data_IF_697405105888
#
_entry.id   IF_697405105888
#
_cell.length_a   1.000
_cell.length_b   1.000
_cell.length_c   1.000
_cell.angle_alpha   90.00
_cell.angle_beta   90.00
_cell.angle_gamma   90.00
#
_symmetry.space_group_name_H-M   'P 1'
#
loop_
_entity.id
_entity.type
_entity.pdbx_description
1 polymer ?
#
# COMPACT_ATOMS: atom_id res chain seq x y z
N UNK A 1 -0.75 -35.96 -8.05
CA UNK A 1 -2.37 -35.09 -8.61
C UNK A 1 -1.61 -34.02 -10.11
N UNK A 2 -2.38 -34.01 -11.02
CA UNK A 2 -1.61 -33.25 -12.23
C UNK A 2 -2.74 -32.38 -12.38
N UNK A 3 -2.23 -31.10 -12.79
CA UNK A 3 -2.62 -29.79 -12.94
C UNK A 3 -2.41 -29.40 -14.00
N UNK A 4 -3.29 -28.52 -14.88
CA UNK A 4 -2.37 -27.16 -15.84
C UNK A 4 -1.43 -26.49 -15.58
N UNK A 5 -2.08 -25.44 -14.34
CA UNK A 5 -1.37 -24.58 -13.52
C UNK A 5 -1.61 -25.10 -12.03
N UNK A 6 -0.24 -24.51 -11.12
CA UNK A 6 -0.39 -24.38 -9.63
C UNK A 6 0.72 -23.31 -9.74
N UNK A 7 -0.54 -22.46 -8.62
CA UNK A 7 -0.63 -21.50 -8.13
C UNK A 7 0.51 -21.60 -6.47
N UNK A 8 1.24 -20.76 -6.21
CA UNK A 8 2.24 -21.01 -4.76
C UNK A 8 1.22 -19.57 -4.03
N UNK A 9 0.70 -19.29 -3.01
CA UNK A 9 0.92 -17.95 -2.42
C UNK A 9 -1.28 -17.49 -2.94
N UNK A 10 -1.47 -17.64 -1.91
CA UNK A 10 -3.19 -16.96 -1.96
C UNK A 10 -3.41 -15.59 -1.78
N UNK A 11 -2.35 -14.32 -1.80
CA UNK A 11 -2.47 -13.24 -1.75
C UNK A 11 -3.07 -12.62 -3.07
N UNK A 12 -3.45 -11.60 -3.44
CA UNK A 12 -4.01 -10.96 -4.47
C UNK A 12 -3.23 -11.35 -5.63
N UNK A 13 -2.27 -11.66 -6.10
CA UNK A 13 -1.38 -12.44 -7.01
C UNK A 13 -2.05 -13.74 -7.54
N UNK A 14 -2.44 -14.40 -6.41
CA UNK A 14 -2.24 -15.29 -6.30
C UNK A 14 -3.74 -16.22 -6.81
N UNK A 15 -4.60 -15.56 -5.55
CA UNK A 15 -6.10 -16.35 -6.00
C UNK A 15 -6.96 -15.15 -7.38
N UNK A 16 -6.06 -14.04 -7.87
CA UNK A 16 -6.48 -13.64 -9.03
C UNK A 16 -5.98 -14.34 -10.28
N UNK A 17 -4.56 -14.54 -10.19
CA UNK A 17 -4.15 -15.94 -11.40
C UNK A 17 -4.94 -17.10 -11.05
N UNK A 18 -4.99 -17.82 -10.19
CA UNK A 18 -5.78 -18.87 -9.98
C UNK A 18 -7.04 -18.75 -10.60
N UNK A 19 -8.03 -17.72 -10.41
CA UNK A 19 -9.54 -17.47 -10.92
C UNK A 19 -9.36 -17.25 -12.10
N UNK A 20 -8.21 -16.53 -12.71
CA UNK A 20 -8.48 -16.54 -14.20
C UNK A 20 -7.75 -17.25 -14.50
N UNK A 21 -6.88 -18.25 -14.32
CA UNK A 21 -6.52 -19.37 -15.23
C UNK A 21 -7.96 -20.55 -15.22
N UNK A 22 -8.73 -20.57 -14.03
CA UNK A 22 -9.60 -21.87 -14.27
C UNK A 22 -10.96 -20.79 -15.22
N UNK A 23 -11.27 -19.76 -15.15
CA UNK A 23 -12.06 -18.91 -16.12
C UNK A 23 -11.63 -19.27 -17.64
N UNK A 24 -10.41 -19.15 -18.16
CA UNK A 24 -9.35 -19.71 -19.12
C UNK A 24 -9.28 -21.07 -19.60
N UNK A 25 -10.37 -22.07 -18.80
CA UNK A 25 -10.25 -23.51 -18.67
C UNK A 25 -9.47 -24.35 -18.32
N UNK A 26 -8.05 -23.82 -17.79
CA UNK A 26 -7.85 -24.68 -17.12
C UNK A 26 -7.76 -25.39 -15.55
N UNK A 27 -7.31 -26.60 -15.53
CA UNK A 27 -7.61 -27.17 -14.48
C UNK A 27 -6.55 -26.66 -13.32
N UNK A 28 -6.84 -26.14 -12.35
CA UNK A 28 -5.85 -25.48 -11.67
C UNK A 28 -6.06 -25.73 -9.88
N UNK A 29 -4.93 -25.29 -9.20
CA UNK A 29 -4.71 -26.01 -8.20
C UNK A 29 -4.49 -24.21 -7.42
N UNK A 30 -4.60 -24.01 -5.97
CA UNK A 30 -3.18 -23.23 -5.08
C UNK A 30 -3.08 -23.53 -4.32
N UNK A 31 -2.47 -23.31 -3.58
CA UNK A 31 -1.52 -23.85 -2.67
C UNK A 31 -1.04 -22.37 -1.09
N UNK A 32 -1.59 -22.83 -0.22
CA UNK A 32 -1.71 -21.86 0.65
C UNK A 32 -1.46 -21.96 1.99
N UNK A 33 -0.46 -21.65 2.26
CA UNK A 33 -0.02 -22.13 3.89
C UNK A 33 -0.94 -21.41 5.28
N UNK A 34 -1.64 -20.49 4.96
CA UNK A 34 -2.43 -19.64 5.81
C UNK A 34 -3.49 -19.24 4.99
N UNK A 35 -4.16 -18.04 5.44
CA UNK A 35 -5.40 -17.45 4.93
C UNK A 35 -5.68 -17.12 3.60
N UNK A 36 -6.90 -17.68 2.24
CA UNK A 36 -6.82 -17.30 1.38
C UNK A 36 -6.89 -15.54 1.20
N UNK A 37 -6.65 -14.87 0.52
CA UNK A 37 -6.67 -13.61 0.57
C UNK A 37 -5.15 -12.58 0.90
N UNK A 38 -4.02 -13.65 1.91
CA UNK A 38 -2.85 -13.65 1.67
C UNK A 38 -2.75 -11.68 3.19
N UNK A 39 -1.35 -11.59 2.67
CA UNK A 39 -1.54 -10.32 3.80
C UNK A 39 -2.23 -9.53 3.59
N UNK A 40 -2.64 -8.97 2.49
CA UNK A 40 -3.71 -7.63 2.24
C UNK A 40 -4.77 -7.49 3.16
N UNK A 41 -5.60 -9.35 2.72
CA UNK A 41 -6.84 -9.08 3.35
C UNK A 41 -6.90 -9.62 4.26
N UNK A 42 -6.13 -10.25 5.33
CA UNK A 42 -5.86 -10.93 6.64
C UNK A 42 -4.91 -9.74 7.22
N UNK A 43 -3.57 -9.45 6.84
CA UNK A 43 -3.02 -8.68 7.63
C UNK A 43 -2.58 -7.59 7.05
N UNK A 44 -3.39 -6.69 6.38
CA UNK A 44 -2.18 -5.46 5.79
C UNK A 44 -3.72 -4.57 5.11
N UNK A 45 -3.55 -4.27 4.06
CA UNK A 45 -4.62 -3.57 3.56
C UNK A 45 -6.16 -3.28 4.03
N UNK A 46 -6.28 -4.30 3.99
CA UNK A 46 -8.24 -4.36 4.73
C UNK A 46 -8.40 -4.27 6.15
N UNK A 47 -7.70 -4.74 6.91
CA UNK A 47 -7.84 -4.85 8.64
C UNK A 47 -7.28 -3.26 8.70
N UNK A 48 -6.13 -3.08 8.07
CA UNK A 48 -5.73 -1.43 8.42
C UNK A 48 -6.90 -0.03 7.75
N UNK A 49 -7.05 -0.45 6.70
CA UNK A 49 -8.55 0.63 6.29
C UNK A 49 -9.78 0.83 7.44
N UNK A 50 -10.03 -1.14 8.04
CA UNK A 50 -11.11 -0.87 8.85
C UNK A 50 -10.64 -0.22 10.06
N UNK A 51 -9.28 -0.15 10.73
CA UNK A 51 -9.08 0.74 12.08
C UNK A 51 -8.85 2.17 11.59
N UNK A 52 -8.57 2.49 10.12
CA UNK A 52 -8.24 3.75 10.29
C UNK A 52 -10.06 4.35 10.39
N UNK A 53 -10.53 3.70 9.64
CA UNK A 53 -12.46 4.30 9.26
C UNK A 53 -12.82 4.19 10.92
N UNK A 54 -12.08 3.30 11.65
CA UNK A 54 -12.88 3.55 13.36
C UNK A 54 -12.22 4.65 13.83
N UNK A 55 -10.79 4.78 13.61
CA UNK A 55 -10.07 6.29 14.02
C UNK A 55 -10.74 7.68 13.23
N UNK A 56 -10.96 7.54 12.22
CA UNK A 56 -11.74 8.67 11.76
C UNK A 56 -13.43 9.13 12.19
N UNK A 57 -13.88 7.87 12.54
CA UNK A 57 -15.06 7.95 13.12
C UNK A 57 -15.35 8.54 14.62
N UNK A 58 -14.39 8.15 15.49
CA UNK A 58 -14.19 8.83 16.63
C UNK A 58 -13.47 9.94 16.55
N UNK A 59 -12.80 10.57 15.45
CA UNK A 59 -12.38 12.13 15.03
C UNK A 59 -13.42 12.72 14.92
N UNK A 60 -14.77 12.42 14.07
CA UNK A 60 -15.92 13.16 13.79
C UNK A 60 -16.64 13.20 14.90
N UNK A 61 -16.82 11.94 15.87
CA UNK A 61 -17.52 12.16 17.18
C UNK A 61 -16.81 13.29 17.98
N UNK A 62 -15.29 13.40 18.23
CA UNK A 62 -14.92 14.83 19.08
C UNK A 62 -15.03 15.93 18.40
N UNK A 63 -15.47 15.93 17.25
CA UNK A 63 -15.78 17.61 16.85
C UNK A 63 -16.90 17.60 16.49
N UNK A 64 -18.25 16.71 17.22
CA UNK A 64 -19.25 16.76 16.93
C UNK A 64 -19.98 18.23 16.91
N UNK A 65 -19.92 18.80 17.35
CA UNK A 65 -20.23 20.02 17.90
C UNK A 65 -20.48 21.00 16.56
N UNK A 66 -18.67 20.40 15.62
CA UNK A 66 -18.77 21.54 14.39
C UNK A 66 -19.84 20.92 13.18
N UNK A 67 -20.60 19.98 13.91
CA UNK A 67 -21.63 19.41 13.06
C UNK A 67 -22.42 19.63 13.40
N UNK A 68 -23.17 20.69 14.68
CA UNK A 68 -24.15 21.07 15.22
C UNK A 68 -24.61 19.91 15.56
N UNK A 69 -24.08 18.95 16.24
CA UNK A 69 -24.36 17.10 16.85
C UNK A 69 -23.93 17.90 18.65
N UNK A 70 -24.77 17.23 19.24
CA UNK A 70 -24.88 17.02 20.99
C UNK A 70 -24.89 15.93 21.28
N UNK A 71 -23.29 15.36 21.66
CA UNK A 71 -23.38 14.11 22.51
C UNK A 71 -23.68 14.21 24.06
N UNK A 72 -24.10 13.35 24.52
CA UNK A 72 -24.25 13.10 26.07
C UNK A 72 -22.96 12.30 26.50
N UNK A 73 -22.30 13.11 27.09
CA UNK A 73 -20.71 12.14 27.69
C UNK A 73 -19.91 12.67 27.22
N UNK A 74 -18.57 11.54 27.51
CA UNK A 74 -17.26 11.33 27.05
C UNK A 74 -17.47 10.13 25.96
N UNK A 75 -17.21 10.25 24.99
CA UNK A 75 -16.62 10.01 23.94
C UNK A 75 -15.25 8.94 23.95
N UNK A 76 -15.14 7.70 24.32
CA UNK A 76 -13.56 7.19 24.35
C UNK A 76 -13.67 5.90 23.23
N UNK A 77 -12.51 5.81 22.50
CA UNK A 77 -12.09 4.61 22.19
C UNK A 77 -12.04 2.94 22.63
N UNK A 78 -12.61 2.52 22.26
CA UNK A 78 -12.75 1.09 22.81
C UNK A 78 -11.66 0.45 21.46
N UNK A 79 -10.37 -0.38 21.70
CA UNK A 79 -8.92 -0.62 20.98
C UNK A 79 -9.30 -1.68 20.88
N UNK A 80 -9.88 -3.01 21.68
CA UNK A 80 -10.28 -4.22 21.82
C UNK A 80 -11.77 -4.45 20.93
N UNK A 81 -12.77 -3.71 20.94
CA UNK A 81 -13.88 -3.63 19.68
C UNK A 81 -13.49 -3.04 18.76
N UNK A 82 -12.23 -1.83 18.55
CA UNK A 82 -11.66 -1.55 16.71
C UNK A 82 -11.34 -2.45 16.28
N UNK A 83 -10.41 -3.84 17.19
CA UNK A 83 -9.40 -4.89 16.63
C UNK A 83 -10.55 -5.60 16.62
N UNK A 84 -11.21 -5.86 17.25
CA UNK A 84 -12.15 -6.94 16.92
C UNK A 84 -13.32 -6.87 15.74
N UNK A 85 -13.46 -5.73 15.17
CA UNK A 85 -14.25 -5.17 14.23
C UNK A 85 -13.13 -5.65 12.96
N UNK A 86 -12.16 -4.95 12.94
CA UNK A 86 -11.10 -5.09 12.32
C UNK A 86 -10.95 -6.57 11.52
N UNK A 87 -10.78 -7.26 12.35
CA UNK A 87 -10.50 -8.96 12.09
C UNK A 87 -11.69 -9.54 11.48
N UNK A 88 -13.03 -9.16 12.06
CA UNK A 88 -14.16 -9.36 11.24
C UNK A 88 -14.03 -9.13 9.72
N UNK A 89 -13.76 -7.85 9.50
CA UNK A 89 -13.71 -7.58 8.21
C UNK A 89 -13.00 -8.42 7.43
N UNK A 90 -11.27 -8.54 8.01
CA UNK A 90 -10.68 -9.45 7.27
C UNK A 90 -11.15 -11.03 7.14
N UNK A 91 -11.67 -12.11 7.96
CA UNK A 91 -12.19 -13.11 8.14
C UNK A 91 -13.65 -13.25 6.78
N UNK A 92 -14.10 -11.69 7.03
CA UNK A 92 -15.40 -11.81 5.75
C UNK A 92 -14.92 -11.87 4.48
N UNK A 93 -13.53 -11.20 4.59
CA UNK A 93 -12.63 -11.08 3.37
C UNK A 93 -11.98 -12.30 2.42
N UNK A 94 -11.65 -13.02 3.56
CA UNK A 94 -10.70 -14.44 3.41
C UNK A 94 -12.23 -15.71 2.92
N UNK A 95 -13.29 -15.53 3.69
CA UNK A 95 -14.64 -16.27 3.48
C UNK A 95 -14.69 -16.00 1.98
N UNK A 96 -14.93 -14.74 1.89
CA UNK A 96 -15.16 -14.32 -0.21
C UNK A 96 -13.90 -14.80 -1.06
N UNK A 97 -12.74 -14.97 -0.33
CA UNK A 97 -11.79 -15.70 -1.30
C UNK A 97 -12.23 -17.06 -1.63
N UNK A 98 -12.35 -18.01 -0.63
CA UNK A 98 -12.58 -19.20 -0.60
C UNK A 98 -13.87 -19.38 -1.54
N UNK A 99 -15.02 -18.59 -1.54
CA UNK A 99 -16.42 -18.99 -2.34
C UNK A 99 -15.81 -18.85 -3.76
N UNK A 100 -15.22 -17.56 -4.04
CA UNK A 100 -14.79 -17.49 -5.27
C UNK A 100 -14.09 -18.85 -5.76
N UNK A 101 -12.62 -19.23 -4.81
CA UNK A 101 -12.08 -20.22 -5.51
C UNK A 101 -13.04 -21.59 -5.40
N UNK A 102 -14.05 -21.77 -5.25
CA UNK A 102 -14.60 -22.91 -4.87
C UNK A 102 -15.70 -22.63 -5.97
N UNK A 103 -16.30 -21.81 -6.19
CA UNK A 103 -17.09 -21.22 -7.54
C UNK A 103 -16.36 -21.70 -8.97
N UNK A 104 -14.94 -21.30 -9.06
CA UNK A 104 -14.35 -21.71 -10.34
C UNK A 104 -13.54 -23.02 -10.23
N UNK A 105 -14.27 -23.80 -9.35
CA UNK A 105 -13.75 -25.57 -8.85
C UNK A 105 -12.18 -25.30 -9.14
N UNK A 106 -11.49 -24.85 -8.21
CA UNK A 106 -10.09 -24.61 -7.84
C UNK A 106 -9.50 -25.39 -6.53
N UNK A 107 -8.51 -25.95 -6.99
CA UNK A 107 -8.67 -27.04 -5.64
C UNK A 107 -7.46 -25.99 -5.08
N UNK A 108 -8.11 -25.92 -3.51
CA UNK A 108 -7.42 -25.10 -2.56
C UNK A 108 -6.42 -26.11 -1.47
N UNK A 109 -5.22 -25.99 -1.71
CA UNK A 109 -4.00 -26.71 -1.39
C UNK A 109 -3.41 -26.87 0.20
N UNK A 110 -4.02 -26.75 1.39
CA UNK A 110 -3.59 -26.15 2.48
C UNK A 110 -1.68 -26.41 2.36
N UNK A 111 -0.98 -25.79 2.77
CA UNK A 111 0.40 -26.45 3.03
C UNK A 111 1.46 -25.40 2.44
N UNK A 112 2.76 -25.56 3.04
CA UNK A 112 3.73 -25.01 2.32
C UNK A 112 4.47 -25.63 1.22
N UNK A 113 4.21 -25.16 -0.28
CA UNK A 113 5.09 -25.28 -1.75
C UNK A 113 5.85 -25.01 -1.74
N UNK A 114 6.68 -26.03 -1.91
CA UNK A 114 7.96 -25.44 -2.54
C UNK A 114 8.46 -26.65 -4.03
N UNK A 115 8.91 -25.90 -4.69
CA UNK A 115 9.79 -26.26 -5.88
C UNK A 115 10.73 -27.90 -5.67
N UNK A 116 10.13 -28.92 -6.58
CA UNK A 116 11.52 -29.75 -6.46
C UNK A 116 11.94 -30.18 -8.00
N UNK A 117 11.37 -29.65 -9.24
CA UNK A 117 11.79 -30.25 -10.18
C UNK A 117 11.14 -29.00 -10.94
N UNK A 118 11.38 -29.00 -12.24
CA UNK A 118 10.62 -28.06 -13.28
C UNK A 118 9.29 -28.59 -13.59
N UNK A 119 7.89 -28.47 -13.41
CA UNK A 119 6.86 -28.88 -12.96
C UNK A 119 6.52 -29.59 -11.92
N UNK A 120 6.81 -29.73 -11.23
CA UNK A 120 6.47 -30.41 -9.57
C UNK A 120 7.29 -29.64 -9.25
N UNK A 121 5.99 -29.75 -7.24
CA UNK A 121 6.11 -29.13 -6.35
C UNK A 121 5.99 -30.35 -5.19
N UNK A 122 6.43 -30.19 -4.40
CA UNK A 122 6.36 -30.67 -2.65
C UNK A 122 5.13 -29.34 -1.87
N UNK A 123 4.05 -30.07 -1.45
CA UNK A 123 3.49 -29.91 -0.39
C UNK A 123 3.04 -29.96 0.69
N UNK A 124 4.54 -29.95 1.89
CA UNK A 124 4.51 -30.69 3.12
C UNK A 124 4.00 -32.37 3.01
N UNK A 125 5.10 -32.87 2.01
CA UNK A 125 5.52 -33.99 1.82
C UNK A 125 4.71 -34.97 0.87
N UNK A 126 3.72 -34.23 -0.16
CA UNK A 126 2.79 -34.44 -1.22
C UNK A 126 3.31 -33.93 -2.13
N UNK A 127 3.42 -34.66 -3.14
CA UNK A 127 3.73 -34.30 -4.54
C UNK A 127 2.97 -34.15 -5.74
N UNK A 128 2.84 -32.84 -6.19
CA UNK A 128 1.89 -32.36 -6.87
C UNK A 128 2.77 -31.77 -8.44
N UNK A 129 1.98 -32.38 -9.74
CA UNK A 129 2.65 -32.08 -11.20
C UNK A 129 1.78 -30.99 -11.64
N UNK A 130 2.71 -30.14 -12.41
CA UNK A 130 1.82 -29.15 -13.47
C UNK A 130 2.55 -28.74 -14.47
N UNK A 131 2.12 -28.56 -15.84
CA UNK A 131 2.35 -27.91 -16.88
C UNK A 131 2.92 -26.43 -16.74
N UNK A 132 2.72 -25.39 -15.71
CA UNK A 132 3.06 -24.47 -15.46
C UNK A 132 2.73 -23.90 -13.58
N UNK A 133 3.84 -23.46 -13.21
CA UNK A 133 4.02 -23.10 -12.15
C UNK A 133 4.18 -21.44 -11.72
N UNK A 134 3.23 -21.12 -10.74
CA UNK A 134 3.07 -19.35 -10.79
C UNK A 134 3.29 -19.06 -9.07
N UNK A 135 4.77 -18.88 -8.69
CA UNK A 135 5.41 -18.11 -7.28
C UNK A 135 4.29 -16.50 -7.29
N UNK A 136 3.62 -16.63 -6.39
CA UNK A 136 3.02 -15.78 -5.91
C UNK A 136 3.03 -15.63 -4.23
N UNK A 137 3.99 -15.65 -3.56
CA UNK A 137 4.60 -16.25 -2.09
C UNK A 137 4.49 -14.69 -1.61
N UNK A 138 4.52 -13.48 -1.70
CA UNK A 138 4.23 -12.11 -1.45
C UNK A 138 5.65 -11.93 -0.61
N UNK A 139 5.53 -11.26 0.66
CA UNK A 139 6.31 -10.81 1.29
C UNK A 139 5.86 -10.77 2.68
N UNK A 140 6.79 -10.36 3.93
CA UNK A 140 6.97 -10.18 4.96
C UNK A 140 7.44 -8.76 5.49
N UNK A 141 7.41 -8.22 7.02
CA UNK A 141 8.12 -6.95 7.28
C UNK A 141 9.52 -7.36 7.64
N UNK A 142 10.04 -5.87 7.18
CA UNK A 142 11.65 -6.44 6.79
C UNK A 142 12.31 -6.37 8.47
N UNK A 143 13.03 -7.37 8.81
CA UNK A 143 13.57 -7.42 10.25
C UNK A 143 15.09 -7.05 9.77
N UNK A 144 15.13 -5.99 10.83
CA UNK A 144 16.75 -5.19 11.20
C UNK A 144 17.73 -5.16 12.21
N UNK A 145 18.90 -5.84 12.08
CA UNK A 145 19.64 -6.35 13.27
C UNK A 145 19.76 -5.28 14.36
N UNK A 146 19.57 -3.96 14.30
CA UNK A 146 19.62 -2.98 15.37
C UNK A 146 18.33 -3.04 15.88
N UNK A 147 17.19 -3.78 15.51
CA UNK A 147 15.69 -3.36 16.04
C UNK A 147 15.41 -4.36 16.02
N UNK A 148 15.32 -5.90 16.35
CA UNK A 148 14.91 -6.63 16.41
C UNK A 148 13.41 -6.44 16.86
N UNK A 149 12.17 -7.43 15.96
CA UNK A 149 10.51 -7.21 16.54
C UNK A 149 10.83 -8.82 17.15
N UNK A 150 10.32 -8.37 18.67
CA UNK A 150 10.00 -9.04 19.55
C UNK A 150 8.78 -9.61 19.78
N UNK A 151 7.70 -8.81 18.68
CA UNK A 151 6.19 -8.69 18.88
C UNK A 151 5.31 -8.49 19.97
N UNK A 152 6.29 -7.63 21.31
CA UNK A 152 5.46 -7.01 21.89
C UNK A 152 5.78 -5.68 22.38
N UNK A 153 7.50 -5.00 22.16
CA UNK A 153 7.66 -3.72 22.99
C UNK A 153 8.07 -3.42 21.23
N UNK A 154 8.80 -4.16 20.64
CA UNK A 154 9.47 -3.45 19.31
C UNK A 154 8.49 -4.76 18.31
N UNK A 155 7.84 -4.19 17.61
CA UNK A 155 6.38 -4.60 16.73
C UNK A 155 6.51 -4.71 15.01
N UNK A 156 5.96 -5.54 14.52
CA UNK A 156 5.69 -5.37 13.01
C UNK A 156 4.43 -5.10 12.87
N UNK A 157 4.50 -4.36 11.60
CA UNK A 157 2.44 -3.89 11.36
C UNK A 157 1.47 -4.90 11.43
N UNK A 158 1.82 -6.34 11.52
CA UNK A 158 0.90 -7.43 11.93
C UNK A 158 0.19 -7.29 13.47
N UNK A 159 1.60 -7.13 14.34
CA UNK A 159 1.22 -6.86 15.84
C UNK A 159 0.48 -5.44 15.75
N UNK A 160 0.87 -4.60 15.72
CA UNK A 160 0.40 -3.22 15.12
C UNK A 160 -1.01 -3.43 14.68
N UNK A 161 -1.91 -4.32 14.15
CA UNK A 161 -3.24 -4.48 13.96
C UNK A 161 -3.90 -5.12 14.99
N UNK A 162 -3.37 -5.49 16.17
CA UNK A 162 -3.50 -6.50 17.12
C UNK A 162 -3.61 -6.07 18.73
N UNK A 163 -3.09 -4.99 18.89
CA UNK A 163 -2.77 -4.29 19.93
C UNK A 163 -4.37 -4.86 20.93
N UNK A 164 -3.86 -4.98 22.24
CA UNK A 164 -4.79 -5.16 22.79
C UNK A 164 -5.41 -4.24 24.11
N UNK A 165 -4.25 -2.61 23.79
CA UNK A 165 -4.19 -1.87 24.72
C UNK A 165 -3.80 -0.66 23.92
N UNK A 166 -4.00 0.97 24.36
CA UNK A 166 -3.81 1.71 23.75
C UNK A 166 -2.24 1.94 24.28
N UNK A 167 -0.96 2.13 24.07
CA UNK A 167 0.32 2.56 24.59
C UNK A 167 0.48 3.99 24.67
N UNK A 168 0.72 4.72 25.91
CA UNK A 168 1.02 5.73 25.74
C UNK A 168 1.90 6.47 24.58
N UNK A 169 3.06 6.11 24.28
CA UNK A 169 3.76 6.64 23.75
C UNK A 169 4.41 5.34 22.31
N UNK A 170 4.32 5.52 21.44
CA UNK A 170 4.75 5.29 20.03
C UNK A 170 6.13 5.65 19.16
N UNK A 171 7.11 5.15 19.35
CA UNK A 171 7.65 5.35 17.69
C UNK A 171 7.60 4.60 16.81
N UNK A 172 7.48 5.03 15.80
CA UNK A 172 7.27 4.35 14.41
C UNK A 172 8.33 4.73 13.78
N UNK A 173 9.33 3.57 13.17
CA UNK A 173 10.64 4.08 12.04
C UNK A 173 10.24 3.49 10.52
N UNK A 174 10.39 4.53 9.53
CA UNK A 174 9.92 4.73 8.77
C UNK A 174 8.54 5.38 8.33
N UNK A 175 8.61 6.20 7.58
CA UNK A 175 7.25 7.08 7.22
C UNK A 175 6.86 6.73 5.52
N UNK A 176 6.80 5.32 5.18
CA UNK A 176 6.30 4.97 3.94
C UNK A 176 4.91 5.21 4.50
N UNK A 177 3.81 4.12 3.14
CA UNK A 177 2.74 3.97 3.62
C UNK A 177 2.40 3.01 5.03
N UNK A 178 2.58 2.22 5.28
CA UNK A 178 2.59 1.19 6.80
C UNK A 178 2.72 2.30 7.56
N UNK A 179 3.84 3.29 8.22
CA UNK A 179 3.95 3.64 8.96
C UNK A 179 3.67 4.99 8.98
N UNK A 180 3.19 5.61 8.21
CA UNK A 180 2.07 6.93 8.12
C UNK A 180 1.33 6.14 8.58
N UNK A 181 0.37 5.12 8.16
CA UNK A 181 -0.88 5.07 8.46
C UNK A 181 -1.02 4.79 9.89
N UNK A 182 -0.37 3.83 10.48
CA UNK A 182 -0.21 3.46 11.94
C UNK A 182 -0.36 4.16 12.38
N UNK A 183 0.90 5.34 11.87
CA UNK A 183 1.10 6.70 12.91
C UNK A 183 -0.02 7.60 13.32
N UNK A 184 -0.84 7.84 12.20
CA UNK A 184 -1.83 8.12 11.74
C UNK A 184 -3.38 7.66 13.05
N UNK A 185 -3.44 6.64 12.77
CA UNK A 185 -4.04 5.46 13.81
C UNK A 185 -4.00 5.70 14.61
N UNK A 186 -3.31 5.73 15.36
CA UNK A 186 -2.65 5.77 16.93
C UNK A 186 -2.45 7.15 17.36
N UNK A 187 -2.19 8.03 16.57
CA UNK A 187 -2.12 9.42 17.14
C UNK A 187 -3.67 9.83 17.11
N UNK A 188 -4.66 9.64 16.32
CA UNK A 188 -5.90 9.54 16.27
C UNK A 188 -6.43 9.21 17.20
N UNK A 189 -6.18 8.21 17.51
CA UNK A 189 -6.52 7.54 19.10
C UNK A 189 -5.94 7.94 20.63
N UNK A 190 -4.85 9.45 20.54
CA UNK A 190 -4.37 10.13 21.34
C UNK A 190 -3.09 9.86 22.03
N UNK A 191 -2.36 8.96 21.37
CA UNK A 191 -1.06 7.91 21.61
C UNK A 191 -0.17 9.50 21.17
N UNK A 192 0.89 8.90 22.05
CA UNK A 192 2.09 9.91 22.13
C UNK A 192 2.79 9.08 20.60
N UNK A 193 2.84 9.85 19.75
CA UNK A 193 3.37 9.09 18.60
C UNK A 193 4.77 9.96 17.63
N UNK A 194 5.92 9.10 18.10
CA UNK A 194 6.91 10.05 16.77
C UNK A 194 7.16 9.51 15.57
N UNK A 195 7.21 9.81 14.80
CA UNK A 195 7.65 8.91 13.59
C UNK A 195 9.35 9.60 13.55
N UNK A 196 10.10 8.33 12.84
CA UNK A 196 11.39 8.71 12.82
C UNK A 196 11.81 7.95 11.35
N UNK A 197 12.17 8.63 10.64
CA UNK A 197 12.45 8.90 9.21
C UNK A 197 14.03 9.69 8.67
N UNK A 198 14.51 8.20 7.91
CA UNK A 198 16.11 8.36 7.65
C UNK A 198 16.11 9.55 6.14
N UNK A 199 15.03 9.42 6.08
CA UNK A 199 15.12 10.25 4.07
C UNK A 199 14.62 11.84 5.00
N UNK A 200 15.30 12.58 4.08
CA UNK A 200 15.30 14.11 4.17
C UNK A 200 13.88 14.71 3.98
N UNK A 201 12.42 13.55 3.79
CA UNK A 201 11.42 13.97 4.21
C UNK A 201 10.40 12.60 4.19
N UNK A 202 9.19 13.12 5.09
CA UNK A 202 8.61 12.31 5.01
C UNK A 202 7.80 11.71 3.91
N UNK A 203 7.07 10.10 3.92
CA UNK A 203 6.68 10.03 2.57
C UNK A 203 7.78 10.05 1.38
N UNK A 204 8.85 9.50 1.36
CA UNK A 204 9.98 10.01 0.49
C UNK A 204 9.59 9.33 -0.99
N UNK A 205 8.78 8.86 -1.09
CA UNK A 205 8.73 8.24 -2.58
C UNK A 205 7.44 9.21 -3.35
N UNK A 206 6.80 10.37 -2.29
CA UNK A 206 5.53 11.14 -2.90
C UNK A 206 6.25 12.25 -3.54
N UNK A 207 5.07 12.74 -4.22
CA UNK A 207 5.63 14.38 -4.54
C UNK A 207 6.25 15.04 -3.42
N UNK A 208 7.02 16.31 -3.64
CA UNK A 208 7.91 17.33 -2.52
C UNK A 208 6.28 17.86 -1.41
N UNK A 209 5.61 18.75 -2.19
CA UNK A 209 4.44 19.12 -1.64
C UNK A 209 3.80 18.21 -0.93
N UNK A 210 3.15 17.23 -1.16
CA UNK A 210 2.69 16.23 -0.53
C UNK A 210 3.31 16.15 0.72
N UNK A 211 4.42 15.81 1.01
CA UNK A 211 5.41 15.23 2.09
C UNK A 211 5.07 16.60 3.19
N UNK A 212 5.04 17.88 2.24
CA UNK A 212 5.20 19.27 3.33
C UNK A 212 3.70 19.44 4.09
N UNK A 213 3.47 18.95 3.18
CA UNK A 213 1.55 19.10 3.48
C UNK A 213 1.18 17.94 4.64
N UNK A 214 1.93 16.68 4.32
CA UNK A 214 1.71 15.91 5.48
C UNK A 214 2.54 16.01 6.86
N UNK A 215 3.60 16.42 6.96
CA UNK A 215 4.24 16.85 7.74
C UNK A 215 3.60 17.96 8.65
N UNK A 216 2.95 18.82 8.00
CA UNK A 216 2.20 19.70 8.87
C UNK A 216 0.54 18.79 9.16
N UNK A 217 0.05 17.98 8.62
CA UNK A 217 -0.58 17.76 8.97
C UNK A 217 -0.63 16.51 10.63
N UNK A 218 0.54 15.99 10.16
CA UNK A 218 1.17 14.71 11.80
C UNK A 218 1.12 15.88 12.56
N UNK A 219 2.01 17.10 12.57
CA UNK A 219 2.01 17.93 13.63
C UNK A 219 0.54 18.53 14.47
N UNK A 220 -0.32 19.09 13.46
CA UNK A 220 -1.50 19.16 14.01
C UNK A 220 -2.02 18.21 14.80
N UNK A 221 -1.61 17.08 14.30
CA UNK A 221 -1.96 15.99 15.57
C UNK A 221 -0.79 15.53 16.42
N UNK A 222 -0.34 17.23 16.65
CA UNK A 222 0.72 16.80 17.94
C UNK A 222 1.74 15.55 17.54
N UNK A 223 1.94 14.60 16.74
CA UNK A 223 2.81 13.85 16.35
C UNK A 223 4.28 14.53 15.70
N UNK A 224 5.15 14.03 16.05
CA UNK A 224 6.55 14.22 16.22
C UNK A 224 7.29 13.76 14.85
N UNK A 225 7.98 14.46 14.27
CA UNK A 225 8.20 14.32 12.62
C UNK A 225 9.59 14.30 12.55
N UNK A 226 10.45 13.78 12.78
CA UNK A 226 12.33 13.33 12.75
C UNK A 226 12.92 13.04 11.12
N UNK A 227 12.98 13.93 10.49
CA UNK A 227 13.54 13.28 8.99
C UNK A 227 15.01 13.34 9.01
N UNK A 228 15.71 12.85 8.11
CA UNK A 228 17.16 12.86 8.35
C UNK A 228 17.58 12.36 9.53
N UNK A 229 17.09 11.42 10.47
CA UNK A 229 17.17 10.40 11.51
C UNK A 229 17.01 8.89 11.39
N UNK A 230 18.57 8.52 11.72
CA UNK A 230 18.77 7.36 11.78
C UNK A 230 18.74 6.52 12.99
N UNK A 231 17.81 5.58 13.30
CA UNK A 231 18.14 4.62 14.18
C UNK A 231 18.74 4.08 14.64
N UNK A 232 19.86 3.75 15.27
CA UNK A 232 21.41 3.01 15.59
C UNK A 232 20.70 1.87 16.43
N UNK A 233 20.08 1.90 17.63
CA UNK A 233 20.01 0.71 18.45
C UNK A 233 18.33 0.71 19.06
N UNK A 234 17.20 -0.07 19.13
CA UNK A 234 16.67 -0.26 20.34
C UNK A 234 16.42 -1.46 20.87
N UNK A 235 16.80 -1.05 22.25
CA UNK A 235 16.73 -1.66 23.36
C UNK A 235 15.72 -1.68 24.11
N UNK A 236 14.91 -3.06 24.93
CA UNK A 236 14.09 -2.65 25.74
C UNK A 236 14.75 -2.74 27.24
N UNK A 237 14.30 -1.35 28.35
CA UNK A 237 14.72 -1.44 29.55
C UNK A 237 14.40 -1.98 30.80
N UNK A 238 14.86 -1.98 32.01
CA UNK A 238 14.40 -2.79 32.80
C UNK A 238 12.80 -2.31 33.24
N UNK A 239 12.51 -1.08 33.30
CA UNK A 239 10.73 -0.75 33.60
C UNK A 239 10.21 -1.24 31.95
N UNK A 240 10.55 -2.20 31.23
CA UNK A 240 9.79 -2.11 29.97
C UNK A 240 9.83 -1.40 28.63
N UNK A 241 10.18 -0.32 28.79
CA UNK A 241 10.57 1.03 27.79
C UNK A 241 11.63 0.63 26.24
N UNK A 242 11.38 0.70 25.48
CA UNK A 242 11.59 1.37 24.37
C UNK A 242 12.80 2.50 24.79
N UNK A 243 13.99 2.23 24.81
CA UNK A 243 15.22 2.83 24.46
C UNK A 243 15.55 2.65 23.22
N UNK A 244 15.08 4.18 21.92
CA UNK A 244 15.75 4.09 20.67
C UNK A 244 16.91 5.15 20.49
N UNK A 245 17.98 4.60 20.07
CA UNK A 245 18.90 5.54 20.04
C UNK A 245 18.92 5.84 18.51
N UNK A 246 18.79 7.23 18.09
CA UNK A 246 19.06 7.98 17.10
C UNK A 246 19.75 9.06 16.94
N UNK A 247 20.29 9.29 15.56
CA UNK A 247 21.22 10.39 15.10
C UNK A 247 20.74 11.11 13.97
N UNK A 248 20.46 12.21 14.01
CA UNK A 248 20.10 13.19 13.63
C UNK A 248 20.80 14.44 12.84
N UNK A 249 20.38 15.37 12.67
CA UNK A 249 20.71 16.76 12.20
C UNK A 249 21.41 17.43 14.11
N UNK A 250 20.73 17.15 14.79
CA UNK A 250 21.35 17.66 16.29
C UNK A 250 21.78 16.90 17.05
N UNK A 251 22.66 15.77 16.50
CA UNK A 251 23.42 14.76 17.03
C UNK A 251 22.68 13.56 17.14
N UNK A 252 23.30 12.73 18.57
CA UNK A 252 23.19 11.81 19.01
C UNK A 252 22.26 11.64 19.81
N UNK A 253 20.95 11.43 20.11
CA UNK A 253 20.21 11.63 21.26
C UNK A 253 19.33 9.77 21.43
N UNK A 254 19.01 9.69 22.59
CA UNK A 254 18.04 8.20 23.01
C UNK A 254 16.15 9.03 23.60
N UNK A 255 15.66 8.43 22.93
CA UNK A 255 14.27 8.37 22.68
C UNK A 255 13.55 6.99 23.35
N UNK A 256 12.45 7.16 24.11
CA UNK A 256 12.12 5.85 24.80
C UNK A 256 10.12 6.57 24.63
N UNK A 257 10.02 5.34 24.51
CA UNK A 257 8.52 4.83 24.33
C UNK A 257 8.40 3.45 24.81
N UNK A 258 7.05 2.87 24.99
CA UNK A 258 6.14 2.03 25.31
C UNK A 258 6.23 1.14 24.18
N UNK A 259 6.20 1.74 22.73
CA UNK A 259 6.08 0.31 21.88
C UNK A 259 7.32 0.98 20.70
N UNK A 260 7.66 0.43 19.97
CA UNK A 260 8.40 0.85 18.79
C UNK A 260 7.89 -0.45 17.61
N UNK A 261 7.50 0.66 16.49
CA UNK A 261 6.73 0.03 15.07
C UNK A 261 7.89 0.30 14.24
N UNK A 262 8.36 -1.09 14.35
CA UNK A 262 8.73 -1.32 12.70
C UNK A 262 8.17 -1.17 11.56
N UNK A 263 8.63 0.11 10.33
CA UNK A 263 7.67 0.25 9.25
C UNK A 263 9.10 0.63 8.24
N UNK A 264 10.18 -0.25 7.78
CA UNK A 264 11.54 -0.09 7.32
C UNK A 264 11.54 -0.65 5.75
N UNK A 265 10.40 -1.22 5.86
CA UNK A 265 10.05 -1.76 4.45
C UNK A 265 10.03 -3.52 4.36
N UNK A 266 9.73 -4.37 3.42
CA UNK A 266 9.28 -5.34 3.54
C UNK A 266 10.41 -6.42 2.75
N UNK A 267 10.43 -7.50 2.75
CA UNK A 267 11.27 -8.26 2.22
C UNK A 267 10.80 -9.79 1.75
N UNK A 268 10.91 -10.52 0.51
CA UNK A 268 10.10 -10.88 0.02
C UNK A 268 10.22 -12.56 0.36
N UNK A 269 9.13 -13.26 0.35
CA UNK A 269 8.82 -14.99 0.59
C UNK A 269 9.95 -15.96 -0.32
N UNK A 270 10.84 -15.54 -0.50
CA UNK A 270 11.97 -16.52 -1.40
C UNK A 270 12.22 -17.53 -0.82
N UNK A 271 12.90 -17.53 0.56
CA UNK A 271 13.54 -18.76 0.78
C UNK A 271 12.85 -20.18 1.87
N UNK A 272 13.08 -21.10 0.75
CA UNK A 272 12.79 -22.53 1.18
C UNK A 272 11.95 -23.35 -0.21
N UNK A 273 11.74 -22.41 -0.93
CA UNK A 273 10.49 -22.82 -1.73
C UNK A 273 11.06 -23.22 -2.94
N UNK A 274 12.69 -23.54 -2.77
CA UNK A 274 13.19 -24.30 -4.15
C UNK A 274 14.03 -23.57 -5.17
N UNK A 275 13.81 -22.24 -5.06
CA UNK A 275 15.01 -21.37 -6.49
C UNK A 275 15.73 -21.59 -6.27
N UNK A 276 17.15 -21.79 -5.19
CA UNK A 276 18.45 -22.18 -5.49
C UNK A 276 18.60 -23.70 -6.31
N UNK A 277 18.08 -24.63 -5.96
CA UNK A 277 17.96 -25.72 -6.38
C UNK A 277 17.46 -26.35 -7.54
N UNK A 278 17.00 -25.52 -8.56
CA UNK A 278 16.41 -25.37 -9.97
C UNK A 278 17.30 -24.18 -10.43
N UNK A 279 18.15 -23.74 -9.72
CA UNK A 279 18.98 -22.38 -10.26
C UNK A 279 18.10 -21.19 -10.90
N UNK A 280 16.76 -20.98 -10.40
CA UNK A 280 15.91 -19.91 -10.87
C UNK A 280 16.69 -18.71 -10.60
N UNK A 281 16.80 -17.31 -11.63
CA UNK A 281 17.47 -16.57 -10.82
C UNK A 281 17.05 -15.50 -9.66
N UNK A 282 17.55 -14.87 -9.08
CA UNK A 282 17.51 -13.83 -7.90
C UNK A 282 17.99 -12.73 -7.81
N UNK A 283 17.80 -11.61 -7.70
CA UNK A 283 18.89 -10.11 -7.94
C UNK A 283 18.08 -9.52 -6.50
N UNK A 284 19.19 -9.51 -5.38
CA UNK A 284 19.17 -8.97 -3.85
C UNK A 284 17.48 -9.84 -3.65
N UNK A 285 16.67 -9.63 -3.69
CA UNK A 285 15.48 -10.09 -2.62
C UNK A 285 14.60 -10.55 -3.86
N UNK A 286 14.63 -10.20 -5.27
CA UNK A 286 13.62 -10.64 -6.11
C UNK A 286 13.84 -11.71 -7.25
N UNK A 287 12.56 -11.93 -7.52
CA UNK A 287 13.22 -13.10 -8.61
C UNK A 287 13.32 -12.59 -9.86
N UNK A 288 13.91 -12.97 -10.61
CA UNK A 288 14.03 -12.13 -12.19
C UNK A 288 13.14 -12.67 -13.13
N UNK A 289 12.29 -11.98 -13.97
CA UNK A 289 11.30 -12.28 -14.91
C UNK A 289 11.25 -11.04 -16.10
N UNK A 290 10.96 -12.09 -17.11
CA UNK A 290 10.85 -11.07 -18.08
C UNK A 290 9.02 -10.27 -18.40
N UNK A 291 8.58 -9.50 -19.19
CA UNK A 291 7.92 -8.63 -19.05
C UNK A 291 6.49 -9.43 -19.55
N UNK A 292 6.60 -10.64 -18.74
CA UNK A 292 5.16 -11.52 -18.72
C UNK A 292 5.20 -12.82 -17.49
N UNK A 293 6.34 -12.67 -16.85
CA UNK A 293 6.60 -12.94 -15.76
C UNK A 293 7.24 -14.45 -15.47
N UNK A 294 7.89 -14.80 -16.58
CA UNK A 294 8.18 -15.96 -16.71
C UNK A 294 9.84 -15.95 -16.56
N UNK A 295 10.31 -16.99 -15.33
CA UNK A 295 11.51 -16.53 -14.99
C UNK A 295 12.51 -17.40 -16.12
N UNK A 296 14.29 -17.84 -16.07
CA UNK A 296 14.69 -18.61 -16.49
C UNK A 296 14.55 -19.83 -16.69
N UNK A 297 13.72 -20.36 -15.68
CA UNK A 297 13.24 -22.20 -15.90
C UNK A 297 11.95 -22.51 -16.43
N UNK A 298 12.02 -23.12 -17.46
CA UNK A 298 10.76 -23.24 -18.41
C UNK A 298 9.64 -23.87 -17.42
N UNK A 299 8.05 -23.18 -17.93
CA UNK A 299 7.53 -23.82 -16.89
C UNK A 299 7.27 -23.02 -15.65
N UNK A 300 8.45 -22.24 -14.91
CA UNK A 300 8.29 -21.75 -13.81
C UNK A 300 8.25 -20.09 -13.80
N UNK A 301 6.88 -19.55 -12.89
CA UNK A 301 6.70 -17.88 -13.47
C UNK A 301 6.83 -17.30 -11.70
N UNK A 302 7.00 -16.03 -11.91
CA UNK A 302 6.16 -15.46 -10.38
C UNK A 302 5.97 -14.07 -10.32
N UNK A 303 5.35 -13.81 -10.02
CA UNK A 303 4.49 -12.58 -9.79
C UNK A 303 4.41 -11.89 -8.34
N UNK A 304 3.91 -10.56 -8.38
CA UNK A 304 3.66 -10.03 -7.11
C UNK A 304 4.84 -9.33 -5.83
N UNK A 305 4.79 -8.90 -4.79
CA UNK A 305 5.66 -9.00 -3.90
C UNK A 305 7.24 -9.63 -4.13
N UNK A 306 7.41 -10.85 -5.01
CA UNK A 306 8.69 -11.53 -5.43
C UNK A 306 9.25 -11.29 -6.19
N UNK A 307 8.71 -10.44 -7.27
CA UNK A 307 9.22 -9.51 -8.49
C UNK A 307 9.23 -8.32 -8.35
N UNK A 308 10.27 -7.59 -9.66
CA UNK A 308 10.79 -5.89 -9.30
C UNK A 308 9.32 -5.40 -9.44
N UNK A 309 9.31 -4.28 -8.56
CA UNK A 309 8.18 -3.14 -8.79
C UNK A 309 7.18 -3.19 -7.89
N UNK A 310 6.36 -1.85 -7.91
CA UNK A 310 5.70 -1.92 -6.43
C UNK A 310 4.98 -2.38 -5.96
N UNK A 311 5.52 -3.11 -4.70
CA UNK A 311 4.70 -4.03 -3.69
C UNK A 311 3.11 -3.58 -3.41
N UNK A 312 2.56 -3.79 -4.11
CA UNK A 312 1.01 -3.81 -4.74
C UNK A 312 -0.05 -4.25 -4.48
N UNK A 313 -1.25 -4.76 -4.15
CA UNK A 313 -2.04 -5.81 -4.40
C UNK A 313 -2.98 -5.67 -5.77
N UNK A 314 -3.04 -4.21 -6.08
CA UNK A 314 -3.71 -3.94 -7.64
C UNK A 314 -2.46 -4.28 -8.74
N UNK A 315 -1.07 -3.95 -8.76
CA UNK A 315 -0.04 -4.44 -9.00
C UNK A 315 0.03 -5.96 -9.13
N UNK A 316 0.19 -6.58 -7.93
CA UNK A 316 0.51 -8.51 -7.91
C UNK A 316 -1.17 -8.41 -9.34
N UNK A 317 -2.03 -8.00 -9.17
CA UNK A 317 -3.36 -8.73 -9.41
C UNK A 317 -3.32 -8.54 -10.94
N UNK A 318 -2.93 -6.94 -11.38
CA UNK A 318 -2.71 -6.84 -13.05
C UNK A 318 -1.23 -7.98 -13.23
N UNK A 319 -0.43 -8.07 -13.21
CA UNK A 319 0.39 -8.96 -13.25
C UNK A 319 -0.09 -10.44 -13.66
N UNK A 320 -0.76 -10.68 -12.48
CA UNK A 320 -1.56 -11.86 -12.17
C UNK A 320 -2.56 -12.49 -13.44
N UNK A 321 -3.15 -11.31 -13.95
CA UNK A 321 -3.77 -11.44 -15.41
C UNK A 321 -3.11 -11.44 -16.64
N UNK A 322 -1.73 -11.00 -16.89
CA UNK A 322 -0.80 -10.62 -17.71
C UNK A 322 -0.19 -12.63 -17.82
N UNK A 323 0.56 -12.50 -16.72
CA UNK A 323 1.24 -14.25 -16.74
C UNK A 323 -0.01 -15.27 -17.21
N UNK A 324 -1.05 -15.08 -16.45
CA UNK A 324 -1.73 -16.44 -17.01
C UNK A 324 -2.58 -16.04 -18.21
N UNK A 325 -3.18 -15.19 -18.61
CA UNK A 325 -3.37 -14.90 -20.19
C UNK A 325 -1.91 -14.82 -21.17
N UNK A 326 -1.16 -14.93 -20.94
CA UNK A 326 0.37 -15.02 -21.64
C UNK A 326 0.47 -16.73 -21.46
N UNK A 327 0.27 -17.38 -20.48
CA UNK A 327 0.29 -18.48 -20.51
C UNK A 327 -0.32 -19.28 -21.07
N UNK A 328 -1.68 -19.29 -21.16
CA UNK A 328 -2.70 -19.38 -22.10
C UNK A 328 -2.89 -19.27 -23.55
N UNK A 329 -1.65 -18.36 -23.98
CA UNK A 329 -1.60 -18.53 -25.27
C UNK A 329 -2.49 -17.15 -25.77
N UNK A 330 -2.86 -16.39 -25.21
CA UNK A 330 -3.30 -14.82 -25.44
C UNK A 330 -1.90 -13.98 -25.43
N UNK A 331 -2.64 -12.93 -26.06
CA UNK A 331 -1.07 -11.98 -26.39
C UNK A 331 -1.61 -10.59 -25.50
N UNK A 332 -1.46 -10.69 -24.15
CA UNK A 332 -1.78 -9.66 -23.20
C UNK A 332 -0.45 -8.53 -23.53
N UNK A 333 -1.15 -7.35 -23.51
CA UNK A 333 0.43 -6.35 -23.64
C UNK A 333 0.62 -6.57 -21.66
N UNK A 334 2.22 -5.85 -21.98
CA UNK A 334 2.77 -6.08 -20.58
C UNK A 334 1.86 -4.62 -19.86
N UNK A 335 2.20 -5.03 -18.72
CA UNK A 335 1.90 -3.93 -17.17
C UNK A 335 2.50 -3.00 -17.42
N UNK A 336 2.17 -1.84 -17.69
CA UNK A 336 2.78 -0.35 -17.98
C UNK A 336 2.71 0.52 -16.64
N UNK A 337 3.78 0.18 -16.09
CA UNK A 337 4.72 0.32 -14.39
C UNK A 337 4.89 1.85 -14.05
N UNK A 338 4.62 2.83 -15.41
CA UNK A 338 4.43 3.91 -15.30
C UNK A 338 3.11 4.61 -14.83
N UNK A 339 2.10 3.81 -14.96
CA UNK A 339 0.49 4.79 -14.89
C UNK A 339 0.18 3.88 -13.26
N UNK A 340 1.04 3.48 -12.74
CA UNK A 340 0.54 2.58 -11.46
C UNK A 340 -0.02 3.47 -10.11
N UNK A 341 -1.12 3.87 -10.01
CA UNK A 341 -1.89 4.61 -8.82
C UNK A 341 -1.05 4.16 -7.30
N UNK A 342 -0.56 4.92 -6.81
CA UNK A 342 -0.34 4.79 -5.09
C UNK A 342 -1.61 5.78 -3.91
N UNK A 343 -1.34 5.18 -2.84
CA UNK A 343 -2.58 5.59 -2.24
C UNK A 343 -2.17 5.26 -0.55
N UNK A 344 -2.16 6.61 -0.07
CA UNK A 344 -2.06 6.25 1.91
C UNK A 344 -3.01 7.01 2.51
N UNK A 345 -3.76 6.02 3.11
CA UNK A 345 -5.11 6.70 3.87
C UNK A 345 -5.33 6.85 4.95
N UNK A 346 -4.20 8.02 4.88
CA UNK A 346 -4.10 8.85 6.45
C UNK A 346 -5.26 9.80 6.53
N UNK A 347 -5.40 10.86 7.41
CA UNK A 347 -6.43 11.71 7.01
C UNK A 347 -5.29 13.00 7.03
N UNK A 348 -5.32 14.05 6.45
CA UNK A 348 -5.89 13.72 4.81
C UNK A 348 -5.18 12.58 4.24
N UNK A 349 -5.84 12.46 3.19
CA UNK A 349 -5.32 10.99 2.40
C UNK A 349 -4.51 11.45 1.14
N UNK A 350 -3.58 10.32 0.53
CA UNK A 350 -2.56 10.78 -0.29
C UNK A 350 -2.96 10.03 -1.59
N UNK A 351 -2.86 10.17 -2.78
CA UNK A 351 -3.07 9.72 -3.95
C UNK A 351 -2.56 10.25 -4.70
N UNK A 352 -0.86 9.51 -5.68
CA UNK A 352 -0.51 9.49 -6.63
C UNK A 352 -0.64 8.91 -7.22
N UNK A 353 -0.21 9.38 -9.05
CA UNK A 353 -0.08 8.82 -10.26
C UNK A 353 0.88 9.06 -11.12
N UNK A 354 2.01 8.32 -11.84
CA UNK A 354 2.63 8.79 -12.46
C UNK A 354 4.13 9.47 -12.00
N UNK A 355 4.66 10.82 -12.61
CA UNK A 355 6.20 10.74 -12.38
C UNK A 355 5.97 12.18 -11.51
N UNK A 356 6.67 12.27 -9.95
CA UNK A 356 6.69 13.42 -9.33
C UNK A 356 7.48 14.75 -10.19
N UNK A 357 6.93 15.70 -9.59
CA UNK A 357 7.90 17.32 -9.69
C UNK A 357 9.47 16.70 -9.55
N UNK A 358 9.92 16.39 -8.70
CA UNK A 358 11.28 16.22 -8.40
C UNK A 358 12.10 15.20 -9.85
N UNK A 359 11.24 14.58 -10.05
CA UNK A 359 11.86 13.50 -10.95
C UNK A 359 11.68 13.75 -12.08
N UNK A 360 10.52 14.89 -12.70
CA UNK A 360 11.05 15.54 -14.07
C UNK A 360 12.07 16.73 -13.99
N UNK A 361 12.26 17.61 -12.98
CA UNK A 361 13.12 18.33 -12.85
C UNK A 361 14.30 17.36 -12.96
N UNK A 362 15.00 16.45 -12.27
CA UNK A 362 15.83 15.59 -12.23
C UNK A 362 16.76 14.95 -13.74
N UNK A 363 14.97 14.50 -14.36
CA UNK A 363 15.52 14.02 -15.84
C UNK A 363 15.57 15.16 -16.83
N UNK A 364 15.61 16.33 -16.10
CA UNK A 364 15.97 17.48 -17.28
C UNK A 364 14.47 17.57 -18.36
N UNK A 365 12.81 16.37 -17.59
CA UNK A 365 11.98 16.92 -18.27
C UNK A 365 11.27 18.07 -18.26
N UNK A 366 10.87 18.88 -19.81
CA UNK A 366 10.03 19.92 -19.83
C UNK A 366 9.08 19.55 -19.02
N UNK A 367 8.07 20.29 -18.50
CA UNK A 367 6.98 20.19 -17.76
C UNK A 367 6.17 21.45 -17.13
N UNK A 368 5.03 21.29 -17.82
CA UNK A 368 3.81 22.70 -17.07
C UNK A 368 3.12 21.64 -15.40
N UNK A 369 2.80 22.89 -14.63
CA UNK A 369 2.13 22.27 -13.56
C UNK A 369 1.23 23.21 -13.01
N UNK A 370 -0.17 22.71 -13.05
CA UNK A 370 -1.14 23.45 -12.28
C UNK A 370 -1.40 22.16 -11.17
N UNK A 371 -2.04 23.84 -10.12
CA UNK A 371 -2.36 23.47 -9.00
C UNK A 371 -3.70 23.73 -8.21
N UNK A 372 -5.00 23.07 -7.76
CA UNK A 372 -5.55 23.62 -6.78
C UNK A 372 -5.93 23.65 -5.43
N UNK A 373 -6.12 24.16 -4.58
CA UNK A 373 -6.30 24.15 -3.01
C UNK A 373 -7.78 23.58 -3.08
N UNK A 374 -7.92 22.86 -1.57
CA UNK A 374 -9.17 22.35 -1.39
C UNK A 374 -9.85 23.99 -0.61
N UNK A 375 -8.89 24.58 0.04
CA UNK A 375 -9.73 26.02 0.53
C UNK A 375 -10.71 26.91 -0.85
N UNK A 376 -10.63 26.43 -2.02
CA UNK A 376 -11.13 27.17 -3.14
C UNK A 376 -12.59 26.33 -3.37
N UNK A 377 -12.41 25.15 -3.01
CA UNK A 377 -13.41 23.58 -3.53
C UNK A 377 -15.20 24.01 -2.52
N UNK A 378 -15.53 24.61 -2.72
CA UNK A 378 -17.38 24.19 -2.47
C UNK A 378 -17.50 22.80 -1.65
N UNK A 379 -17.38 22.27 -2.21
CA UNK A 379 -17.65 20.45 -1.44
C UNK A 379 -16.69 20.46 -0.47
N UNK A 380 -15.30 20.95 -0.50
CA UNK A 380 -14.59 20.82 0.64
C UNK A 380 -14.40 21.45 1.86
N UNK A 381 -15.30 22.87 1.80
CA UNK A 381 -15.76 23.73 2.39
C UNK A 381 -16.96 23.36 2.99
N UNK A 382 -18.21 22.73 2.39
CA UNK A 382 -19.92 21.55 2.73
C UNK A 382 -19.45 20.89 3.92
N UNK A 383 -18.09 20.13 3.11
CA UNK A 383 -17.57 18.81 4.21
C UNK A 383 -16.75 19.26 5.38
N UNK A 384 -15.90 20.76 5.48
CA UNK A 384 -15.30 20.63 6.89
C UNK A 384 -13.57 20.44 6.50
N UNK A 385 -13.56 19.87 5.17
CA UNK A 385 -12.96 19.15 5.06
C UNK A 385 -11.47 19.69 3.81
N UNK A 386 -10.83 21.02 4.23
CA UNK A 386 -10.54 21.87 3.44
C UNK A 386 -8.85 21.77 3.07
N UNK A 387 -8.51 20.83 4.08
CA UNK A 387 -6.63 20.26 3.91
C UNK A 387 -6.09 19.98 2.58
N UNK A 388 -5.24 20.14 2.01
CA UNK A 388 -4.76 19.83 0.88
C UNK A 388 -5.10 20.56 -0.21
N UNK A 389 -4.73 19.97 -1.64
CA UNK A 389 -4.64 19.93 -2.84
C UNK A 389 -4.69 18.89 -3.81
N UNK A 390 -5.18 19.53 -5.18
CA UNK A 390 -4.34 18.62 -6.20
C UNK A 390 -4.02 18.79 -7.10
N UNK A 391 -2.42 18.40 -7.62
CA UNK A 391 -1.86 19.04 -8.59
C UNK A 391 -1.23 18.13 -9.81
N UNK A 392 -1.22 18.72 -11.01
CA UNK A 392 -1.25 17.73 -11.99
C UNK A 392 0.15 18.21 -12.71
N UNK A 393 0.97 17.21 -13.34
CA UNK A 393 2.05 17.58 -14.37
C UNK A 393 2.02 17.36 -15.58
N UNK A 394 1.99 17.91 -16.57
CA UNK A 394 1.96 18.16 -18.45
C UNK A 394 3.26 17.97 -19.03
N UNK A 395 3.24 17.16 -19.71
CA UNK A 395 4.16 17.46 -20.93
C UNK A 395 4.11 18.87 -21.99
N UNK A 396 4.74 18.79 -23.06
CA UNK A 396 5.20 19.81 -24.14
C UNK A 396 4.04 19.68 -25.03
N UNK A 397 3.60 19.07 -24.99
CA UNK A 397 1.73 18.29 -25.59
C UNK A 397 0.90 18.54 -24.89
N UNK A 398 0.81 18.64 -23.48
CA UNK A 398 -0.13 18.63 -22.54
C UNK A 398 -0.65 17.60 -22.19
N UNK A 399 0.10 16.33 -22.46
CA UNK A 399 -0.13 14.94 -21.93
C UNK A 399 0.04 14.59 -20.47
N UNK A 400 -0.54 14.55 -19.70
CA UNK A 400 -0.44 14.30 -18.21
C UNK A 400 0.36 13.19 -18.06
N UNK A 401 1.70 13.48 -16.94
CA UNK A 401 2.89 13.23 -16.47
C UNK A 401 2.43 12.45 -15.50
N UNK A 402 1.91 13.21 -14.25
CA UNK A 402 1.76 12.65 -13.27
C UNK A 402 0.83 13.88 -12.43
N UNK A 403 0.01 13.17 -11.52
CA UNK A 403 -0.59 13.67 -10.81
C UNK A 403 -0.80 13.49 -8.89
N UNK A 404 -0.89 14.09 -8.11
CA UNK A 404 -0.51 14.01 -6.53
C UNK A 404 -1.28 15.17 -6.21
N UNK A 405 -2.09 14.13 -5.23
CA UNK A 405 -3.24 14.79 -4.25
C UNK A 405 -3.10 14.87 -2.72
N UNK A 406 -3.23 15.43 -1.59
CA UNK A 406 -3.72 15.42 -0.52
C UNK A 406 -4.96 15.62 -0.07
N UNK A 407 -5.96 15.28 0.52
CA UNK A 407 -7.49 15.70 1.11
C UNK A 407 -7.82 14.29 1.26
N UNK A 408 -9.13 15.06 1.72
CA UNK A 408 -10.37 13.88 1.38
C UNK A 408 -10.98 13.10 0.10
N UNK A 409 -11.26 12.32 0.37
CA UNK A 409 -11.51 11.44 -1.01
C UNK A 409 -10.14 11.70 -2.03
N UNK A 410 -9.61 11.64 -1.67
CA UNK A 410 -8.53 11.94 -3.38
C UNK A 410 -8.49 10.30 -3.42
N UNK A 411 -8.03 9.53 -2.78
CA UNK A 411 -7.87 7.89 -3.18
C UNK A 411 -9.06 7.30 -4.06
N UNK A 412 -10.18 7.82 -4.08
CA UNK A 412 -11.03 7.52 -4.95
C UNK A 412 -10.74 8.57 -6.20
N UNK A 413 -10.93 9.80 -5.90
CA UNK A 413 -10.37 10.58 -7.15
C UNK A 413 -9.45 10.29 -8.07
N UNK A 414 -8.44 9.55 -7.36
CA UNK A 414 -7.08 8.84 -8.36
C UNK A 414 -7.62 8.48 -9.64
N UNK A 415 -8.83 7.52 -9.84
CA UNK A 415 -8.94 7.03 -10.70
C UNK A 415 -9.02 7.54 -12.41
N UNK A 416 -9.32 9.04 -12.18
CA UNK A 416 -9.40 9.80 -12.82
C UNK A 416 -8.17 10.00 -13.66
N UNK A 417 -7.30 10.52 -12.91
CA UNK A 417 -5.58 10.86 -13.51
C UNK A 417 -5.24 9.59 -14.27
N UNK A 418 -5.17 8.53 -13.32
CA UNK A 418 -4.94 7.20 -13.76
C UNK A 418 -5.28 6.69 -15.27
N UNK A 419 -6.75 7.08 -15.31
CA UNK A 419 -7.06 6.72 -16.58
C UNK A 419 -6.73 7.54 -17.70
N UNK A 420 -6.77 8.97 -17.27
CA UNK A 420 -6.20 10.00 -18.31
C UNK A 420 -4.40 9.88 -18.42
N UNK A 421 -3.82 9.23 -17.59
CA UNK A 421 -2.23 9.45 -18.00
C UNK A 421 -2.56 8.09 -18.91
N UNK A 422 -3.16 7.24 -18.69
CA UNK A 422 -3.06 5.55 -19.27
C UNK A 422 -3.58 5.46 -21.10
N UNK A 423 -4.62 6.70 -21.37
CA UNK A 423 -5.09 7.26 -22.38
C UNK A 423 -3.90 8.23 -22.91
N UNK A 424 -3.24 8.80 -22.34
CA UNK A 424 -2.49 10.34 -23.21
C UNK A 424 -3.66 11.07 -23.02
N UNK A 425 -4.27 11.44 -21.82
CA UNK A 425 -5.27 12.78 -22.22
C UNK A 425 -4.34 14.17 -21.93
N UNK A 426 -4.88 15.32 -22.48
CA UNK A 426 -4.12 15.81 -22.59
C UNK A 426 -5.18 17.46 -21.68
N UNK A 427 -4.30 18.39 -20.92
CA UNK A 427 -5.15 18.87 -20.12
C UNK A 427 -6.46 19.82 -20.25
N UNK A 428 -6.21 20.68 -21.94
CA UNK A 428 -7.14 20.86 -22.52
C UNK A 428 -7.81 19.69 -22.63
N UNK A 429 -8.21 18.40 -22.58
CA UNK A 429 -9.27 17.75 -22.67
C UNK A 429 -9.97 17.27 -21.19
N UNK A 430 -9.29 17.56 -20.03
CA UNK A 430 -8.78 17.23 -18.34
C UNK A 430 -10.29 19.07 -18.09
N UNK A 431 -9.65 19.67 -18.94
CA UNK A 431 -10.62 21.20 -18.45
C UNK A 431 -11.74 20.89 -19.03
N UNK A 432 -11.93 20.29 -20.15
CA UNK A 432 -13.97 20.66 -21.00
C UNK A 432 -14.10 19.25 -20.64
N UNK A 433 -13.74 18.41 -19.74
CA UNK A 433 -14.85 17.62 -19.48
C UNK A 433 -15.36 18.08 -18.13
N UNK A 434 -17.14 17.49 -18.52
CA UNK A 434 -17.82 18.37 -17.24
C UNK A 434 -18.03 17.41 -16.36
N UNK A 435 -17.41 18.03 -15.02
CA UNK A 435 -17.48 17.31 -13.82
C UNK A 435 -18.71 18.17 -13.25
N UNK A 436 -19.10 16.64 -12.12
CA UNK A 436 -20.24 17.21 -11.40
C UNK A 436 -19.99 18.26 -10.42
N UNK A 437 -21.33 18.74 -10.09
CA UNK A 437 -21.42 19.81 -9.13
C UNK A 437 -21.88 19.22 -7.54
N UNK A 438 -21.93 19.66 -6.89
CA UNK A 438 -20.30 20.02 -5.75
C UNK A 438 -19.59 18.81 -5.87
N UNK A 439 -18.61 18.32 -6.07
CA UNK A 439 -17.81 17.28 -5.63
C UNK A 439 -16.53 17.54 -5.59
N UNK A 440 -15.37 16.77 -5.07
CA UNK A 440 -13.91 16.93 -4.87
C UNK A 440 -12.92 17.12 -6.46
N UNK A 441 -13.61 15.85 -7.18
CA UNK A 441 -13.11 16.12 -8.41
C UNK A 441 -13.10 17.02 -9.44
N UNK A 442 -13.92 18.10 -9.19
CA UNK A 442 -14.09 19.59 -9.57
C UNK A 442 -13.01 20.08 -9.80
N UNK A 443 -11.78 19.86 -8.25
CA UNK A 443 -10.63 19.91 -8.41
C UNK A 443 -9.37 19.58 -9.52
N UNK A 444 -9.82 18.41 -10.08
CA UNK A 444 -9.07 18.12 -10.66
C UNK A 444 -9.42 18.90 -12.47
N UNK A 445 -10.50 19.31 -12.64
CA UNK A 445 -10.33 19.95 -13.73
C UNK A 445 -9.50 21.65 -13.49
N UNK A 446 -10.12 21.85 -12.22
CA UNK A 446 -9.50 23.40 -12.17
C UNK A 446 -8.26 23.64 -12.17
N UNK A 447 -7.17 22.18 -11.44
CA UNK A 447 -5.65 21.97 -11.66
C UNK A 447 -5.15 21.73 -13.11
N UNK A 448 -6.58 20.97 -14.31
CA UNK A 448 -5.98 21.36 -15.47
C UNK A 448 -6.47 22.87 -16.37
N UNK A 449 -6.99 23.74 -15.80
CA UNK A 449 -7.65 24.98 -16.38
C UNK A 449 -5.90 25.91 -15.54
N UNK A 450 -5.61 25.60 -14.44
CA UNK A 450 -4.69 26.23 -14.01
C UNK A 450 -3.17 25.86 -14.69
N UNK A 451 -2.75 25.03 -14.94
CA UNK A 451 -1.87 24.24 -16.38
C UNK A 451 -1.74 25.22 -17.13
N UNK A 452 -3.32 25.62 -17.51
CA UNK A 452 -3.50 25.71 -19.14
C UNK A 452 -3.86 28.06 -18.54
N UNK A 453 -3.20 28.12 -17.62
CA UNK A 453 -3.14 29.19 -17.11
C UNK A 453 -4.35 30.09 -17.54
N UNK A 454 -5.73 29.35 -17.35
CA UNK A 454 -7.37 29.51 -17.35
C UNK A 454 -8.01 29.19 -16.55
N UNK A 455 -7.16 29.35 -14.98
CA UNK A 455 -7.96 29.06 -14.13
C UNK A 455 -8.89 30.42 -13.51
N UNK A 456 -9.90 30.17 -13.45
CA UNK A 456 -11.35 30.76 -13.19
C UNK A 456 -11.45 30.78 -11.36
N UNK A 457 -11.17 29.39 -10.54
CA UNK A 457 -11.88 29.41 -9.16
C UNK A 457 -10.32 29.62 -8.10
N UNK A 458 -9.45 30.09 -8.49
CA UNK A 458 -7.79 30.72 -8.11
C UNK A 458 -7.77 31.82 -8.21
#
# INVERSE_FOLDING_TARGET
>A
MRYDIIIVGGGPGGYVAAIRAAQLGKKTALVERAEPGGVCLNWGCIPTKALLKSAQVYGYCKNAEHYGLELAGEVRPNLEAIVARSRSVAETMSKGVRFLLNKNKIDLIPGFGRLTAPGRIDVDGAEYEADHIVLATGARPREMAFMPIDGEHVISSRQALTLTRLPESMIVVGSGAIGSEFAWFYAALGVRVTIVEYMPRMMPLEDEEVSKTMERAFRKLRATVLTSTTVKAVKVNAEGLCEVEIEGKKGAETLTADVVLSAVGIQSNIEGIGLEELGVAVERDKVVVDEFYRTNVPGVYAIGDIVPGPALAHVASAEAVCCVESICGLAPAPVDYTTIPSCIFTQPEVASVGMTEQQAQERGIAYKAGRFPFTASGKATAAGDRDGFVKLLFDEEDRLLGAHMVGASVTEMLAEPTLARTLGVTAHRIARTIHAHPTMNEGVMETAEAALGAAIHL
#
